data_IF_828025929736
#
_entry.id   IF_828025929736
#
_cell.length_a   1.000
_cell.length_b   1.000
_cell.length_c   1.000
_cell.angle_alpha   90.00
_cell.angle_beta   90.00
_cell.angle_gamma   90.00
#
_symmetry.space_group_name_H-M   'P 1'
#
loop_
_entity.id
_entity.type
_entity.pdbx_description
1 polymer ?
#
# COMPACT_ATOMS: atom_id res chain seq x y z
N UNK A 1 16.11 -12.40 5.66
CA UNK A 1 17.80 -11.98 4.31
C UNK A 1 16.92 -12.22 3.11
N UNK A 2 16.97 -13.74 2.96
CA UNK A 2 16.32 -13.67 1.55
C UNK A 2 14.40 -13.32 1.37
N UNK A 3 14.09 -13.58 2.81
CA UNK A 3 12.59 -13.26 2.91
C UNK A 3 12.34 -11.64 2.48
N UNK A 4 13.27 -10.70 2.79
CA UNK A 4 13.36 -9.27 2.58
C UNK A 4 13.45 -8.86 1.00
N UNK A 5 14.95 -9.27 0.66
CA UNK A 5 14.49 -9.68 -1.12
C UNK A 5 13.44 -9.80 -1.38
N UNK A 6 12.29 -10.92 -1.58
CA UNK A 6 11.61 -11.45 -2.23
C UNK A 6 10.53 -10.06 -1.64
N UNK A 7 10.15 -9.97 -0.61
CA UNK A 7 9.16 -8.67 0.10
C UNK A 7 9.25 -7.72 -0.64
N UNK A 8 10.59 -6.49 -0.77
CA UNK A 8 11.20 -5.87 -2.02
C UNK A 8 10.87 -5.83 -3.10
N UNK A 9 11.51 -7.11 -3.97
CA UNK A 9 10.58 -7.65 -4.88
C UNK A 9 9.05 -7.55 -5.46
N UNK A 10 8.57 -7.84 -4.48
CA UNK A 10 6.98 -7.97 -4.85
C UNK A 10 6.45 -6.60 -4.56
N UNK A 11 7.08 -5.91 -3.70
CA UNK A 11 6.68 -4.42 -3.39
C UNK A 11 6.87 -3.38 -4.45
N UNK A 12 8.17 -3.47 -5.52
CA UNK A 12 8.19 -2.74 -6.28
C UNK A 12 7.61 -3.21 -7.71
N UNK A 13 7.06 -4.32 -7.46
CA UNK A 13 5.95 -5.01 -8.74
C UNK A 13 4.44 -3.87 -8.24
N UNK A 14 4.26 -4.19 -7.28
CA UNK A 14 2.96 -3.75 -6.71
C UNK A 14 2.88 -2.62 -6.96
N UNK A 15 4.25 -1.56 -6.15
CA UNK A 15 3.96 -0.24 -6.22
C UNK A 15 3.90 0.41 -7.81
N UNK A 16 4.40 -0.07 -8.66
CA UNK A 16 4.38 0.17 -10.42
C UNK A 16 3.31 -0.27 -11.16
N UNK A 17 2.63 -1.21 -10.57
CA UNK A 17 1.16 -1.65 -11.38
C UNK A 17 0.22 -0.72 -10.35
N UNK A 18 0.17 -0.29 -9.42
CA UNK A 18 -0.70 0.60 -8.77
C UNK A 18 -0.38 1.95 -9.08
N UNK A 19 0.64 2.83 -10.00
CA UNK A 19 0.90 3.90 -9.95
C UNK A 19 -0.03 3.83 -11.49
N UNK A 20 0.95 2.93 -12.45
CA UNK A 20 -0.22 3.16 -13.39
C UNK A 20 -1.61 2.88 -13.38
N UNK A 21 -2.24 2.24 -12.91
CA UNK A 21 -3.49 1.67 -12.64
C UNK A 21 -4.55 3.25 -12.26
N UNK A 22 -3.61 3.76 -11.39
CA UNK A 22 -4.16 4.67 -10.83
C UNK A 22 -4.13 6.09 -11.91
N UNK A 23 -3.18 6.01 -12.75
CA UNK A 23 -3.34 6.99 -13.74
C UNK A 23 -4.39 6.73 -14.98
N UNK A 24 -4.69 5.67 -15.07
CA UNK A 24 -5.39 4.83 -16.40
C UNK A 24 -7.14 5.31 -15.26
N UNK A 25 -7.04 5.22 -14.84
CA UNK A 25 -8.57 5.27 -14.12
C UNK A 25 -9.13 6.71 -14.05
N UNK A 26 -8.15 7.44 -14.46
CA UNK A 26 -8.93 8.88 -14.10
C UNK A 26 -7.79 9.59 -15.50
N UNK A 27 -8.01 9.32 -16.49
CA UNK A 27 -7.18 9.85 -17.56
C UNK A 27 -7.30 11.25 -18.02
N UNK A 28 -8.35 11.97 -17.17
CA UNK A 28 -8.32 13.56 -17.76
C UNK A 28 -7.56 14.48 -16.50
N UNK A 29 -7.86 13.59 -15.54
CA UNK A 29 -7.15 14.18 -13.88
C UNK A 29 -5.71 13.73 -13.75
N UNK A 30 -4.92 13.06 -14.69
CA UNK A 30 -3.76 12.33 -13.97
C UNK A 30 -2.54 13.57 -13.00
N UNK A 31 -2.35 14.63 -13.10
CA UNK A 31 -1.77 15.39 -12.06
C UNK A 31 -2.44 15.12 -10.85
N UNK A 32 -3.52 15.55 -10.98
CA UNK A 32 -4.19 15.92 -9.50
C UNK A 32 -4.56 14.66 -8.75
N UNK A 33 -4.60 13.65 -9.56
CA UNK A 33 -4.93 11.95 -9.30
C UNK A 33 -3.30 11.47 -8.54
N UNK A 34 -2.54 11.80 -9.35
CA UNK A 34 -0.81 11.69 -8.73
C UNK A 34 -0.80 12.08 -7.18
N UNK A 35 -0.88 13.62 -7.04
CA UNK A 35 -0.90 14.72 -6.35
C UNK A 35 -1.94 13.70 -4.58
N UNK A 36 -3.08 13.26 -4.83
CA UNK A 36 -3.85 12.74 -4.20
C UNK A 36 -3.55 11.16 -4.03
N UNK A 37 -2.45 10.77 -4.72
CA UNK A 37 -2.26 9.31 -4.31
C UNK A 37 -1.15 9.23 -3.77
N UNK A 38 0.05 10.34 -4.06
CA UNK A 38 0.82 10.37 -3.34
C UNK A 38 0.77 10.76 -1.46
N UNK A 39 -0.62 12.12 -1.51
CA UNK A 39 -0.58 12.53 0.04
C UNK A 39 -1.47 11.29 0.73
N UNK A 40 -2.11 10.44 0.04
CA UNK A 40 -2.68 9.11 0.29
C UNK A 40 -1.42 8.09 1.08
N UNK A 41 -0.23 7.81 0.21
CA UNK A 41 0.73 7.41 0.60
C UNK A 41 1.68 8.06 1.49
N UNK A 42 1.77 9.24 1.63
CA UNK A 42 2.51 9.60 2.95
C UNK A 42 1.48 9.46 4.24
N UNK A 43 0.66 9.90 4.09
CA UNK A 43 -0.67 9.73 5.41
C UNK A 43 -0.74 8.36 5.94
N UNK A 44 -0.57 6.94 4.77
CA UNK A 44 -0.68 5.82 5.11
C UNK A 44 1.07 5.54 5.56
N UNK A 45 2.31 5.83 5.35
CA UNK A 45 3.41 5.60 6.07
C UNK A 45 3.55 6.65 7.42
N UNK A 46 2.95 8.06 7.53
CA UNK A 46 3.13 8.79 8.91
C UNK A 46 2.22 7.97 9.69
N UNK A 47 1.05 7.06 9.49
CA UNK A 47 0.25 6.49 9.95
C UNK A 47 1.57 5.16 10.91
N UNK A 48 1.53 4.33 10.11
CA UNK A 48 2.05 3.27 9.87
C UNK A 48 3.10 3.22 10.44
N UNK A 49 4.16 4.39 10.81
CA UNK A 49 5.61 4.41 11.49
C UNK A 49 4.96 4.85 12.93
N UNK A 50 3.84 5.84 13.00
CA UNK A 50 3.20 5.93 14.53
C UNK A 50 2.64 4.86 15.01
N UNK A 51 1.68 4.12 14.13
CA UNK A 51 0.89 2.75 15.03
C UNK A 51 2.27 1.73 15.31
N UNK A 52 3.03 1.41 14.55
CA UNK A 52 4.22 0.81 14.13
C UNK A 52 4.91 0.73 15.67
N UNK A 53 5.34 2.14 15.84
CA UNK A 53 6.31 2.43 16.83
C UNK A 53 5.42 2.27 17.93
N UNK A 54 4.52 2.60 18.44
CA UNK A 54 3.41 2.41 19.59
C UNK A 54 3.45 0.57 19.61
N UNK A 55 3.13 -0.80 18.58
CA UNK A 55 3.10 -1.62 19.11
C UNK A 55 4.84 -2.21 19.36
N UNK A 56 5.67 -1.56 19.13
CA UNK A 56 7.00 -1.94 19.35
C UNK A 56 7.42 -1.79 20.80
N UNK A 57 6.73 -0.21 21.37
CA UNK A 57 6.83 0.19 22.78
C UNK A 57 6.05 -0.71 23.41
N UNK A 58 4.84 -1.06 23.15
CA UNK A 58 3.77 -2.23 24.16
C UNK A 58 3.74 -3.26 24.05
N UNK A 59 3.97 -4.06 22.85
CA UNK A 59 4.55 -5.53 22.66
C UNK A 59 6.08 -5.68 22.43
N UNK A 60 5.82 -6.14 21.30
CA UNK A 60 7.65 -6.64 20.57
C UNK A 60 7.57 -7.04 19.07
N UNK A 61 8.46 -7.06 18.69
CA UNK A 61 8.61 -7.69 16.76
C UNK A 61 7.94 -7.98 16.41
N UNK A 62 7.09 -9.14 16.98
CA UNK A 62 6.52 -10.16 16.52
C UNK A 62 5.08 -9.79 16.55
N UNK A 63 4.49 -8.91 17.14
CA UNK A 63 3.21 -7.91 17.41
C UNK A 63 3.19 -7.08 16.06
N UNK A 64 4.33 -6.31 16.15
CA UNK A 64 4.90 -5.60 15.04
C UNK A 64 4.41 -6.49 13.79
N UNK A 65 5.18 -7.53 13.00
CA UNK A 65 4.98 -8.13 12.24
C UNK A 65 3.71 -9.04 11.86
N UNK A 66 2.43 -9.53 13.00
CA UNK A 66 1.53 -9.57 12.91
C UNK A 66 0.41 -8.79 12.45
N UNK A 67 0.85 -7.11 12.63
CA UNK A 67 0.22 -6.27 12.42
C UNK A 67 0.29 -5.50 10.97
N UNK A 68 1.68 -5.48 10.86
CA UNK A 68 1.60 -5.21 9.46
C UNK A 68 1.14 -6.12 8.12
N UNK A 69 1.45 -7.44 8.91
CA UNK A 69 1.08 -8.65 7.63
C UNK A 69 -0.42 -8.63 7.83
N UNK A 70 -1.01 -8.20 8.52
CA UNK A 70 -3.01 -8.35 8.59
C UNK A 70 -3.03 -6.93 8.06
N UNK A 71 -2.56 -5.92 8.15
CA UNK A 71 -2.89 -4.39 7.07
C UNK A 71 -3.18 -5.11 5.93
N UNK A 72 -1.63 -5.66 5.37
CA UNK A 72 -1.26 -6.05 3.83
C UNK A 72 -2.60 -6.59 3.45
N UNK A 73 -3.13 -7.92 3.92
CA UNK A 73 -3.95 -8.57 3.50
C UNK A 73 -5.28 -7.85 3.85
N UNK A 74 -5.51 -7.18 4.86
CA UNK A 74 -6.84 -6.14 4.65
C UNK A 74 -6.49 -5.21 3.60
N UNK A 75 -5.53 -5.10 3.27
CA UNK A 75 -5.34 -3.61 2.00
C UNK A 75 -5.67 -4.30 0.73
N UNK A 76 -5.17 -5.63 0.43
CA UNK A 76 -5.36 -6.63 -0.90
C UNK A 76 -6.73 -6.72 -0.93
N UNK A 77 -7.70 -7.27 0.44
CA UNK A 77 -9.20 -7.61 -0.12
C UNK A 77 -9.68 -6.49 -0.32
N UNK A 78 -9.61 -5.22 0.47
CA UNK A 78 -10.06 -3.53 -0.05
C UNK A 78 -9.86 -3.43 -1.90
N UNK A 79 -9.23 -3.91 -1.90
CA UNK A 79 -7.85 -3.60 -3.76
C UNK A 79 -8.83 -4.62 -4.30
N UNK A 80 -8.90 -5.98 -4.10
CA UNK A 80 -9.55 -6.65 -4.86
C UNK A 80 -11.12 -6.60 -4.81
N UNK A 81 -11.76 -5.65 -4.17
CA UNK A 81 -13.39 -5.87 -4.36
C UNK A 81 -13.72 -4.33 -4.50
N UNK A 82 -13.01 -3.40 -4.31
CA UNK A 82 -13.02 -1.75 -4.78
C UNK A 82 -12.71 -1.50 -5.93
N UNK A 83 -11.57 -2.10 -6.69
CA UNK A 83 -10.42 -1.92 -7.88
C UNK A 83 -11.51 -2.20 -8.56
N UNK A 84 -12.06 -1.08 -9.33
CA UNK A 84 -12.12 -1.29 -11.09
C UNK A 84 -11.24 -1.34 -12.22
N UNK A 85 -11.17 -2.43 -12.90
CA UNK A 85 -10.31 -2.64 -13.96
C UNK A 85 -10.80 -1.46 -15.30
N UNK A 86 -10.42 -0.73 -15.46
CA UNK A 86 -10.53 0.33 -16.85
C UNK A 86 -10.91 -0.38 -17.97
N UNK A 87 -10.87 -1.59 -18.38
CA UNK A 87 -10.41 -2.08 -19.47
C UNK A 87 -12.13 -3.03 -19.83
N UNK A 88 -12.85 -2.67 -19.20
CA UNK A 88 -14.23 -2.89 -19.70
C UNK A 88 -14.73 -1.90 -20.47
N UNK A 89 -14.01 -2.14 -21.72
CA UNK A 89 -15.25 -1.63 -22.85
C UNK A 89 -16.44 -2.74 -23.11
#
# INVERSE_FOLDING_TARGET
IVLAFVACLFTGFRSSANTSLTLEQVPAYRGTMMSAHTASWYIGTALGAWLGGLMLLWYDYSALGIALGGTGIAASLLFQLLVRDPTVE
#
